data_IF_337561281964
#
_entry.id   IF_337561281964
#
_cell.length_a   1.000
_cell.length_b   1.000
_cell.length_c   1.000
_cell.angle_alpha   90.00
_cell.angle_beta   90.00
_cell.angle_gamma   90.00
#
_symmetry.space_group_name_H-M   'P 1'
#
loop_
_entity.id
_entity.type
_entity.pdbx_description
1 polymer ?
#
# COMPACT_ATOMS: atom_id res chain seq x y z
N UNK A 1 -44.80 -14.54 44.09
CA UNK A 1 -44.18 -13.10 43.43
C UNK A 1 -43.17 -12.43 44.17
N UNK A 2 -42.16 -13.01 44.86
CA UNK A 2 -40.92 -12.24 45.35
C UNK A 2 -39.54 -13.22 44.14
N UNK A 3 -40.29 -13.97 43.37
CA UNK A 3 -39.34 -14.36 42.67
C UNK A 3 -39.05 -13.80 41.34
N UNK A 4 -40.24 -13.55 40.32
CA UNK A 4 -39.57 -12.83 39.51
C UNK A 4 -38.93 -11.41 39.67
N UNK A 5 -39.04 -10.52 40.12
CA UNK A 5 -38.88 -9.52 40.49
C UNK A 5 -37.14 -9.13 40.88
N UNK A 6 -36.50 -10.49 41.71
CA UNK A 6 -35.56 -10.20 42.22
C UNK A 6 -34.45 -11.13 41.09
N UNK A 7 -35.43 -11.72 40.10
CA UNK A 7 -34.39 -12.16 38.85
C UNK A 7 -34.30 -10.84 37.79
N UNK A 8 -35.39 -10.04 37.68
CA UNK A 8 -34.74 -9.11 36.85
C UNK A 8 -33.66 -8.20 37.25
N UNK A 9 -33.83 -7.52 38.54
CA UNK A 9 -32.54 -6.92 39.45
C UNK A 9 -31.39 -7.83 39.61
N UNK A 10 -31.54 -9.01 39.44
CA UNK A 10 -29.87 -9.77 39.39
C UNK A 10 -29.66 -9.56 37.99
N UNK A 11 -30.83 -9.92 37.02
CA UNK A 11 -30.06 -9.42 35.48
C UNK A 11 -29.23 -8.11 35.07
N UNK A 12 -30.17 -7.16 35.55
CA UNK A 12 -29.83 -5.66 35.45
C UNK A 12 -28.41 -6.06 36.29
N UNK A 13 -27.78 -5.77 37.42
CA UNK A 13 -26.50 -6.13 37.82
C UNK A 13 -25.30 -6.84 37.16
N UNK A 14 -26.02 -7.28 36.48
CA UNK A 14 -24.75 -8.31 35.59
C UNK A 14 -24.74 -7.25 34.39
N UNK A 15 -25.77 -7.20 33.55
CA UNK A 15 -25.78 -6.41 32.58
C UNK A 15 -24.65 -4.82 32.90
N UNK A 16 -24.83 -3.94 34.21
CA UNK A 16 -24.60 -3.32 34.36
C UNK A 16 -22.97 -3.38 35.13
N UNK A 17 -22.69 -4.74 35.48
CA UNK A 17 -21.41 -4.57 35.35
C UNK A 17 -20.21 -5.49 33.96
N UNK A 18 -21.32 -6.30 33.48
CA UNK A 18 -20.67 -6.13 32.00
C UNK A 18 -20.43 -4.85 31.26
N UNK A 19 -21.28 -4.21 31.29
CA UNK A 19 -21.20 -2.90 30.52
C UNK A 19 -20.18 -1.85 30.73
N UNK A 20 -20.05 -1.78 32.24
CA UNK A 20 -19.13 -1.11 32.71
C UNK A 20 -17.28 -1.40 32.76
N UNK A 21 -17.55 -3.00 32.00
CA UNK A 21 -16.20 -2.96 31.86
C UNK A 21 -15.50 -3.23 30.77
N UNK A 22 -16.23 -3.12 29.49
CA UNK A 22 -16.27 -3.30 28.52
C UNK A 22 -15.61 -2.37 27.42
N UNK A 23 -15.19 -2.16 26.34
CA UNK A 23 -14.83 -1.26 25.34
C UNK A 23 -16.03 -0.99 24.20
N UNK A 24 -16.23 0.41 23.84
CA UNK A 24 -17.51 0.84 23.08
C UNK A 24 -18.09 0.07 22.03
N UNK A 25 -17.84 -0.79 21.65
CA UNK A 25 -17.94 -2.07 20.55
C UNK A 25 -19.05 -3.31 21.31
N UNK A 26 -18.34 -3.81 22.16
CA UNK A 26 -19.01 -4.76 22.75
C UNK A 26 -19.84 -3.99 24.10
N UNK A 27 -19.83 -3.26 24.49
CA UNK A 27 -20.85 -2.44 25.10
C UNK A 27 -22.29 -1.53 24.46
N UNK A 28 -22.14 -1.30 23.21
CA UNK A 28 -23.19 -1.11 22.30
C UNK A 28 -23.79 -2.54 22.06
N UNK A 29 -23.15 -3.35 21.48
CA UNK A 29 -23.98 -5.01 21.33
C UNK A 29 -24.88 -5.40 22.82
N UNK A 30 -24.13 -5.09 24.43
CA UNK A 30 -24.75 -5.57 25.71
C UNK A 30 -26.09 -4.34 25.53
N UNK A 31 -25.91 -3.24 25.14
CA UNK A 31 -27.00 -2.85 25.35
C UNK A 31 -28.14 -2.68 24.40
N UNK A 32 -27.84 -3.08 23.32
CA UNK A 32 -28.58 -3.39 22.19
C UNK A 32 -29.53 -4.69 22.95
N UNK A 33 -28.71 -5.94 23.21
CA UNK A 33 -29.12 -7.13 24.48
C UNK A 33 -29.74 -7.04 25.72
N UNK A 34 -29.68 -5.93 26.03
CA UNK A 34 -30.44 -5.65 27.15
C UNK A 34 -31.74 -5.14 27.26
N UNK A 35 -31.62 -3.91 25.77
CA UNK A 35 -32.75 -3.27 25.22
C UNK A 35 -33.52 -4.49 24.98
N UNK A 36 -33.30 -5.23 24.13
CA UNK A 36 -34.61 -6.35 23.57
C UNK A 36 -35.12 -7.28 24.86
N UNK A 37 -33.88 -7.12 25.96
CA UNK A 37 -34.47 -8.25 27.21
C UNK A 37 -35.68 -7.33 27.85
N UNK A 38 -35.55 -6.04 28.37
CA UNK A 38 -36.16 -4.84 28.96
C UNK A 38 -37.77 -5.02 27.93
N UNK A 39 -37.19 -4.64 26.56
CA UNK A 39 -38.83 -5.08 25.61
C UNK A 39 -39.54 -6.22 26.04
N UNK A 40 -39.05 -7.66 25.81
CA UNK A 40 -39.81 -8.60 26.47
C UNK A 40 -40.29 -8.61 27.37
N UNK A 41 -39.68 -7.48 28.51
CA UNK A 41 -40.30 -7.95 29.82
C UNK A 41 -41.20 -6.58 30.10
N UNK A 42 -41.53 -5.95 29.21
CA UNK A 42 -42.49 -4.89 29.10
C UNK A 42 -42.14 -3.39 30.01
N UNK A 43 -40.91 -3.28 29.80
CA UNK A 43 -39.86 -1.96 30.48
C UNK A 43 -39.33 -1.51 28.39
N UNK A 44 -40.03 -1.40 28.16
CA UNK A 44 -40.22 0.11 27.40
C UNK A 44 -39.22 1.23 27.12
N UNK A 45 -39.65 2.13 28.51
CA UNK A 45 -39.04 3.23 28.79
C UNK A 45 -37.68 2.56 28.62
N UNK A 46 -36.93 1.72 29.42
CA UNK A 46 -35.86 1.34 29.55
C UNK A 46 -35.07 1.04 28.50
N UNK A 47 -35.88 0.28 27.82
CA UNK A 47 -35.63 -0.52 26.42
C UNK A 47 -34.80 1.24 25.77
N UNK A 48 -36.26 2.47 25.31
CA UNK A 48 -35.81 3.30 24.44
C UNK A 48 -34.25 3.88 25.02
N UNK A 49 -34.20 4.16 26.23
CA UNK A 49 -32.71 4.64 27.12
C UNK A 49 -31.67 3.60 26.44
N UNK A 50 -31.82 2.27 26.77
CA UNK A 50 -30.82 1.34 25.90
C UNK A 50 -30.30 1.69 24.55
N UNK A 51 -31.35 1.68 24.03
CA UNK A 51 -31.19 1.62 22.18
C UNK A 51 -30.45 3.12 22.36
N UNK A 52 -31.10 4.18 22.78
CA UNK A 52 -30.13 5.46 22.64
C UNK A 52 -28.71 5.48 22.81
N UNK A 53 -28.42 4.92 24.23
CA UNK A 53 -26.90 4.60 24.69
C UNK A 53 -25.90 3.90 23.69
N UNK A 54 -26.76 2.48 23.24
CA UNK A 54 -26.19 1.84 22.50
C UNK A 54 -25.50 2.56 20.89
N UNK A 55 -26.74 3.41 20.40
CA UNK A 55 -26.29 4.44 19.31
C UNK A 55 -25.50 5.03 19.96
N UNK A 56 -24.81 6.11 20.71
CA UNK A 56 -23.98 6.75 21.47
C UNK A 56 -22.45 6.02 21.20
N UNK A 57 -22.46 4.56 21.72
CA UNK A 57 -21.62 3.97 22.00
C UNK A 57 -21.30 3.39 20.53
N UNK A 58 -22.00 3.13 19.38
CA UNK A 58 -21.71 2.61 18.05
C UNK A 58 -21.10 3.81 17.42
N UNK A 59 -21.26 5.35 17.74
CA UNK A 59 -20.91 6.29 17.40
C UNK A 59 -19.33 6.54 17.79
N UNK A 60 -18.99 6.17 18.96
CA UNK A 60 -17.55 6.01 19.17
C UNK A 60 -16.96 5.03 19.08
N UNK A 61 -17.30 4.02 17.80
CA UNK A 61 -16.09 3.23 17.63
C UNK A 61 -15.24 3.54 16.40
N UNK A 62 -13.90 3.08 16.24
CA UNK A 62 -12.89 3.91 15.61
C UNK A 62 -12.98 2.75 14.53
N UNK A 63 -13.23 1.51 15.02
CA UNK A 63 -13.09 0.49 13.87
C UNK A 63 -14.01 0.29 13.12
N UNK A 64 -14.06 0.58 11.83
CA UNK A 64 -15.25 0.46 10.50
C UNK A 64 -16.10 -0.91 10.70
N UNK A 65 -15.51 -2.04 10.82
CA UNK A 65 -16.15 -3.57 11.11
C UNK A 65 -16.93 -3.34 12.22
N UNK A 66 -16.27 -3.36 13.08
CA UNK A 66 -17.14 -3.07 14.67
C UNK A 66 -18.45 -1.95 14.56
N UNK A 67 -18.09 -0.89 14.10
CA UNK A 67 -18.87 0.88 14.37
C UNK A 67 -20.19 -0.14 13.08
N UNK A 68 -19.90 -0.68 12.01
CA UNK A 68 -21.05 -1.31 11.27
C UNK A 68 -21.61 -2.01 11.64
N UNK A 69 -21.42 -3.01 12.57
CA UNK A 69 -22.07 -4.12 12.62
C UNK A 69 -22.96 -3.73 14.43
N UNK A 70 -22.52 -2.73 14.49
CA UNK A 70 -22.93 -2.07 16.13
C UNK A 70 -24.16 -1.35 15.47
N UNK A 71 -23.98 -0.65 14.79
CA UNK A 71 -25.03 0.20 13.75
C UNK A 71 -26.27 -0.19 13.29
N UNK A 72 -25.77 -1.45 12.85
CA UNK A 72 -26.68 -2.16 11.90
C UNK A 72 -27.84 -3.00 13.21
N UNK A 73 -27.18 -3.26 14.44
CA UNK A 73 -27.89 -3.61 15.52
C UNK A 73 -28.84 -2.95 15.87
N UNK A 74 -28.14 -1.59 16.38
CA UNK A 74 -29.15 -0.69 16.70
C UNK A 74 -30.09 -0.45 15.97
N UNK A 75 -30.43 -0.09 14.48
CA UNK A 75 -31.03 0.05 13.91
C UNK A 75 -32.24 -1.51 13.62
N UNK A 76 -31.69 -2.56 13.77
CA UNK A 76 -32.66 -3.23 13.76
C UNK A 76 -33.80 -3.55 14.70
N UNK A 77 -33.02 -3.29 16.13
CA UNK A 77 -34.15 -3.17 17.21
C UNK A 77 -34.92 -1.88 17.06
N UNK A 78 -34.58 -0.73 16.25
CA UNK A 78 -35.26 0.67 16.08
C UNK A 78 -36.32 0.25 15.73
N UNK A 79 -36.03 -0.23 14.24
CA UNK A 79 -37.34 -1.24 13.51
C UNK A 79 -38.42 -2.41 14.48
N UNK A 80 -37.73 -2.96 15.04
CA UNK A 80 -38.32 -4.16 16.36
C UNK A 80 -39.61 -3.32 17.14
N UNK A 81 -38.53 -2.32 17.38
CA UNK A 81 -39.36 -1.54 18.52
C UNK A 81 -40.58 -0.62 17.72
N UNK A 82 -40.26 0.29 16.78
CA UNK A 82 -41.13 0.61 16.05
C UNK A 82 -42.25 -0.17 15.50
N UNK A 83 -42.53 -1.63 15.01
CA UNK A 83 -43.42 -2.53 15.12
C UNK A 83 -44.14 -3.20 16.18
N UNK A 84 -43.93 -2.07 17.66
CA UNK A 84 -44.74 -2.82 18.34
C UNK A 84 -45.39 -1.38 19.42
N UNK A 85 -46.79 -1.04 19.51
CA UNK A 85 -47.37 -0.56 19.67
C UNK A 85 -46.94 0.49 20.88
N UNK A 86 -46.94 -0.16 22.00
CA UNK A 86 -46.34 0.50 23.18
C UNK A 86 -44.84 0.90 23.00
N UNK A 87 -44.50 -0.03 22.53
CA UNK A 87 -42.50 0.66 21.98
C UNK A 87 -42.56 1.96 21.95
N UNK A 88 -43.50 1.62 20.33
CA UNK A 88 -43.35 2.81 19.70
C UNK A 88 -43.55 4.31 20.33
N UNK A 89 -44.32 4.10 21.27
CA UNK A 89 -45.08 5.40 22.29
C UNK A 89 -43.86 5.59 22.85
N UNK A 90 -42.70 4.55 23.21
CA UNK A 90 -41.24 5.02 24.38
C UNK A 90 -40.67 5.78 23.07
N UNK A 91 -40.44 4.78 22.18
CA UNK A 91 -39.11 5.32 21.31
C UNK A 91 -39.76 6.60 20.27
N UNK A 92 -40.82 7.05 20.45
CA UNK A 92 -41.12 8.54 19.87
C UNK A 92 -40.35 9.48 20.69
N UNK A 93 -40.18 9.53 22.47
CA UNK A 93 -39.12 10.07 23.03
C UNK A 93 -37.95 10.20 22.46
N UNK A 94 -37.28 9.34 22.13
CA UNK A 94 -35.79 9.29 21.98
C UNK A 94 -35.58 9.72 20.33
N UNK A 95 -36.30 9.62 19.28
CA UNK A 95 -36.60 9.69 18.21
C UNK A 95 -35.71 10.93 17.78
N UNK A 96 -35.83 11.88 18.23
CA UNK A 96 -35.08 13.23 18.34
C UNK A 96 -33.69 13.18 18.35
N UNK A 97 -33.43 12.18 19.26
CA UNK A 97 -31.81 12.16 19.33
C UNK A 97 -30.70 11.30 19.40
N UNK A 98 -31.70 10.14 18.64
CA UNK A 98 -31.42 9.01 17.34
C UNK A 98 -30.22 9.78 16.45
N UNK A 99 -29.03 9.32 16.05
CA UNK A 99 -28.56 9.40 14.55
C UNK A 99 -29.06 9.39 13.33
N UNK A 100 -29.19 10.04 12.38
CA UNK A 100 -30.43 9.44 11.20
C UNK A 100 -29.98 7.83 10.89
N UNK A 101 -28.75 7.54 10.86
CA UNK A 101 -28.84 5.93 10.79
C UNK A 101 -29.51 4.96 11.27
N UNK A 102 -30.11 5.42 12.40
CA UNK A 102 -30.71 5.05 13.47
C UNK A 102 -32.41 4.41 12.86
N UNK A 103 -32.51 6.24 12.55
CA UNK A 103 -34.08 6.25 12.41
C UNK A 103 -34.16 6.65 11.05
N UNK A 104 -33.76 6.83 10.11
CA UNK A 104 -34.12 7.52 8.25
C UNK A 104 -34.21 5.90 7.65
N UNK A 105 -35.57 6.10 6.79
CA UNK A 105 -35.90 5.09 5.94
C UNK A 105 -34.76 4.54 5.16
N UNK A 106 -34.44 3.24 4.41
CA UNK A 106 -33.88 3.23 3.68
C UNK A 106 -34.67 2.31 2.38
N UNK A 107 -34.87 2.95 1.76
CA UNK A 107 -35.91 2.31 0.29
C UNK A 107 -35.14 1.32 0.16
N UNK A 108 -35.62 -0.03 -0.31
CA UNK A 108 -35.05 -1.13 -0.85
C UNK A 108 -34.88 -0.92 -2.17
N UNK A 109 -35.54 -0.62 -3.06
CA UNK A 109 -34.74 0.10 -4.71
C UNK A 109 -33.68 0.59 -4.13
N UNK A 110 -33.11 1.55 -3.47
CA UNK A 110 -31.85 1.97 -3.04
C UNK A 110 -30.41 1.10 -2.22
N UNK A 111 -31.38 0.51 -1.95
CA UNK A 111 -30.37 -0.67 -1.39
C UNK A 111 -30.04 -1.63 -2.48
N UNK A 112 -30.73 -2.22 -3.78
CA UNK A 112 -30.55 -2.42 -4.82
C UNK A 112 -29.51 -1.99 -5.92
N UNK A 113 -29.76 -0.33 -5.64
CA UNK A 113 -29.04 -0.15 -6.68
C UNK A 113 -27.57 0.01 -5.59
N UNK A 114 -27.24 0.25 -4.62
CA UNK A 114 -25.88 0.13 -4.30
C UNK A 114 -25.08 -1.33 -4.23
N UNK A 115 -26.15 -2.17 -4.02
CA UNK A 115 -25.39 -3.88 -4.27
C UNK A 115 -25.30 -4.14 -5.22
N UNK A 116 -26.16 -3.11 -6.71
CA UNK A 116 -25.83 -3.35 -7.94
C UNK A 116 -24.42 -2.61 -8.34
N UNK A 117 -23.68 -1.60 -7.74
CA UNK A 117 -22.86 -0.80 -8.05
C UNK A 117 -21.36 -1.63 -7.12
N UNK A 118 -21.76 -2.29 -6.11
CA UNK A 118 -20.86 -3.09 -5.49
C UNK A 118 -20.80 -4.47 -6.18
N UNK A 119 -21.56 -5.01 -7.22
CA UNK A 119 -21.45 -5.98 -8.06
C UNK A 119 -20.62 -5.60 -9.13
N UNK A 120 -20.82 -5.02 -9.51
CA UNK A 120 -19.67 -4.27 -11.15
C UNK A 120 -17.91 -5.17 -10.84
N UNK A 121 -17.35 -5.76 -11.56
CA UNK A 121 -15.96 -6.14 -11.49
C UNK A 121 -15.40 -5.50 -12.32
N UNK A 122 -15.66 -5.12 -13.22
CA UNK A 122 -14.71 -4.56 -14.75
C UNK A 122 -15.46 -2.85 -14.68
N UNK A 123 -14.25 -2.18 -14.88
CA UNK A 123 -14.90 -0.31 -15.41
C UNK A 123 -15.31 -0.29 -16.18
N UNK A 124 -15.61 -1.21 -17.65
CA UNK A 124 -16.93 -0.71 -18.34
C UNK A 124 -17.95 -0.80 -17.92
N UNK A 125 -18.36 -2.16 -17.04
CA UNK A 125 -19.62 -2.31 -15.70
C UNK A 125 -19.72 -1.27 -15.21
N UNK A 126 -18.92 -0.33 -14.41
CA UNK A 126 -18.81 0.18 -13.70
C UNK A 126 -19.56 1.87 -14.35
N UNK A 127 -18.94 1.82 -15.51
CA UNK A 127 -19.51 3.15 -16.00
C UNK A 127 -20.63 3.27 -16.95
N UNK A 128 -21.10 1.81 -16.93
CA UNK A 128 -22.15 1.63 -17.75
C UNK A 128 -23.43 1.99 -16.69
N UNK A 129 -23.18 1.06 -15.59
CA UNK A 129 -23.89 1.39 -14.23
C UNK A 129 -23.86 2.92 -13.79
N UNK A 130 -22.98 3.63 -13.69
CA UNK A 130 -23.30 5.03 -13.46
C UNK A 130 -23.78 5.81 -14.28
N UNK A 131 -23.73 5.37 -15.87
CA UNK A 131 -24.49 6.10 -16.84
C UNK A 131 -26.07 5.96 -16.81
N UNK A 132 -26.44 4.86 -16.18
CA UNK A 132 -27.78 4.26 -16.24
C UNK A 132 -28.52 5.06 -15.28
N UNK A 133 -27.54 4.88 -13.73
CA UNK A 133 -28.25 5.26 -12.03
C UNK A 133 -28.08 6.94 -11.95
N UNK A 134 -26.97 7.55 -12.74
CA UNK A 134 -26.60 9.13 -12.14
C UNK A 134 -27.41 9.68 -11.58
N UNK A 135 -28.54 10.04 -12.56
CA UNK A 135 -29.66 10.98 -12.59
C UNK A 135 -30.72 10.39 -11.00
N UNK A 136 -30.60 9.21 -10.86
CA UNK A 136 -30.87 8.88 -9.60
C UNK A 136 -30.77 8.84 -8.69
N UNK A 137 -29.25 9.01 -8.41
CA UNK A 137 -27.99 8.85 -7.29
C UNK A 137 -27.70 10.51 -7.15
N UNK A 138 -27.98 11.28 -7.78
CA UNK A 138 -27.55 12.77 -7.70
C UNK A 138 -28.58 13.66 -7.53
N UNK A 139 -30.35 13.29 -7.04
CA UNK A 139 -30.96 13.70 -6.40
C UNK A 139 -30.70 13.94 -4.87
N UNK A 140 -30.89 14.90 -3.90
CA UNK A 140 -31.15 14.85 -2.37
C UNK A 140 -31.30 13.61 -1.93
N UNK A 141 -31.90 12.57 -2.15
CA UNK A 141 -32.82 11.80 -1.96
C UNK A 141 -31.89 10.35 -1.90
N UNK A 142 -31.18 10.19 -3.30
CA UNK A 142 -30.32 9.28 -3.70
C UNK A 142 -28.76 9.54 -2.91
N UNK A 143 -28.53 10.50 -2.64
CA UNK A 143 -27.63 11.18 -1.76
C UNK A 143 -27.35 11.16 -0.34
N UNK A 144 -28.48 11.16 0.12
CA UNK A 144 -29.07 11.15 1.56
C UNK A 144 -28.90 9.61 1.84
N UNK A 145 -29.81 8.50 1.01
CA UNK A 145 -29.63 7.65 0.96
C UNK A 145 -28.08 6.75 1.07
N UNK A 146 -27.38 7.44 0.04
CA UNK A 146 -26.07 7.05 -0.10
C UNK A 146 -25.15 6.80 0.98
N UNK A 147 -25.12 8.19 2.03
CA UNK A 147 -24.44 8.82 3.29
C UNK A 147 -25.20 8.02 4.24
N UNK A 148 -26.33 7.48 4.08
CA UNK A 148 -26.97 6.71 5.35
C UNK A 148 -26.27 5.60 5.21
N UNK A 149 -26.16 4.69 3.41
CA UNK A 149 -25.29 3.52 3.61
C UNK A 149 -24.61 3.54 3.79
N UNK A 150 -23.50 4.39 3.62
CA UNK A 150 -21.61 4.36 4.21
C UNK A 150 -21.76 4.40 5.59
N UNK A 151 -22.71 4.98 6.19
CA UNK A 151 -22.50 5.17 7.85
C UNK A 151 -23.09 3.85 8.29
N UNK A 152 -23.71 3.65 7.76
CA UNK A 152 -24.33 1.55 7.79
C UNK A 152 -23.28 0.59 7.54
N UNK A 153 -22.42 0.61 6.52
CA UNK A 153 -21.33 0.22 6.10
C UNK A 153 -20.12 0.68 5.87
N UNK A 154 -19.73 1.49 7.20
CA UNK A 154 -18.56 1.85 6.69
C UNK A 154 -17.03 0.67 6.28
N UNK A 155 -17.46 -0.46 6.28
CA UNK A 155 -16.55 -1.23 6.04
C UNK A 155 -16.55 -1.56 4.84
N UNK A 156 -17.42 -1.03 3.92
CA UNK A 156 -17.46 -1.37 2.31
C UNK A 156 -16.54 0.25 1.80
N UNK A 157 -15.83 0.06 1.04
CA UNK A 157 -14.88 1.36 0.82
C UNK A 157 -15.45 1.47 -1.16
N UNK A 158 -16.07 0.58 -1.26
CA UNK A 158 -17.06 0.86 -2.65
C UNK A 158 -17.88 1.85 -2.56
N UNK A 159 -18.70 2.38 -1.60
CA UNK A 159 -19.56 2.86 -1.55
C UNK A 159 -19.06 4.55 -1.31
N UNK A 160 -17.87 4.59 -1.04
CA UNK A 160 -16.68 5.49 -0.57
C UNK A 160 -16.39 6.02 -1.99
N UNK A 161 -16.05 4.89 -2.66
CA UNK A 161 -15.76 5.34 -4.64
C UNK A 161 -16.73 6.04 -5.07
N UNK A 162 -18.27 5.49 -5.04
CA UNK A 162 -19.24 5.86 -5.63
C UNK A 162 -19.49 6.99 -4.95
N UNK A 163 -19.24 7.73 -3.54
CA UNK A 163 -19.40 9.20 -3.40
C UNK A 163 -18.63 9.81 -4.11
N UNK A 164 -17.50 9.43 -3.58
CA UNK A 164 -16.20 10.60 -4.39
C UNK A 164 -16.30 10.79 -5.99
N UNK A 165 -16.63 9.81 -7.30
CA UNK A 165 -17.27 9.89 -8.12
C UNK A 165 -18.17 10.52 -8.58
N UNK A 166 -19.49 10.21 -7.48
CA UNK A 166 -20.75 11.65 -7.76
C UNK A 166 -20.18 13.14 -7.37
N UNK A 167 -19.50 13.08 -6.41
CA UNK A 167 -19.05 14.37 -5.91
C UNK A 167 -18.42 15.17 -6.86
N UNK A 168 -16.95 14.65 -7.57
CA UNK A 168 -16.33 14.89 -8.56
C UNK A 168 -17.34 15.43 -9.76
N UNK A 169 -18.42 14.14 -9.99
CA UNK A 169 -19.49 14.46 -11.32
C UNK A 169 -20.33 15.72 -11.06
N UNK A 170 -20.36 15.60 -9.58
CA UNK A 170 -21.22 17.04 -9.20
C UNK A 170 -20.50 18.52 -9.43
N UNK A 171 -19.38 18.54 -9.46
CA UNK A 171 -18.16 19.55 -9.53
C UNK A 171 -17.91 19.90 -11.42
N UNK A 172 -17.40 18.67 -11.90
CA UNK A 172 -16.63 19.09 -13.04
C UNK A 172 -17.67 18.18 -13.94
N UNK A 173 -18.79 17.53 -13.83
CA UNK A 173 -19.87 17.05 -14.72
C UNK A 173 -19.60 15.48 -15.24
N UNK A 174 -19.90 15.04 -15.39
CA UNK A 174 -20.02 13.15 -15.51
C UNK A 174 -19.06 12.81 -16.55
N UNK A 175 -19.62 13.73 -18.12
CA UNK A 175 -18.82 13.28 -18.82
C UNK A 175 -17.13 12.87 -18.98
N UNK A 176 -16.72 14.18 -18.31
CA UNK A 176 -15.36 14.39 -17.81
C UNK A 176 -14.45 13.41 -16.61
N UNK A 177 -15.48 13.04 -15.86
CA UNK A 177 -15.40 12.44 -14.78
C UNK A 177 -14.66 10.78 -15.25
N UNK A 178 -15.90 10.26 -15.94
CA UNK A 178 -16.02 9.05 -16.50
C UNK A 178 -14.81 8.80 -17.57
N UNK A 179 -14.42 9.99 -18.18
CA UNK A 179 -13.46 10.36 -19.15
C UNK A 179 -12.15 9.54 -18.69
N UNK A 180 -11.97 10.57 -17.58
CA UNK A 180 -10.49 10.70 -16.59
C UNK A 180 -10.36 9.12 -16.31
N UNK A 181 -11.40 8.55 -15.46
CA UNK A 181 -11.71 7.27 -14.89
C UNK A 181 -10.99 6.03 -16.11
N UNK A 182 -11.60 6.22 -17.00
CA UNK A 182 -11.40 5.34 -18.46
C UNK A 182 -9.90 5.41 -18.91
N UNK A 183 -9.27 6.59 -19.25
CA UNK A 183 -8.25 6.76 -18.87
C UNK A 183 -7.16 5.94 -18.17
N UNK A 184 -7.44 6.22 -16.75
CA UNK A 184 -6.89 5.75 -15.56
C UNK A 184 -7.18 3.96 -15.40
N UNK A 185 -8.28 3.57 -15.72
CA UNK A 185 -8.41 2.01 -16.40
C UNK A 185 -7.62 1.44 -16.80
N UNK A 186 -7.57 2.43 -18.37
CA UNK A 186 -7.18 1.47 -18.84
C UNK A 186 -5.67 1.48 -19.42
N UNK A 187 -5.20 2.45 -18.53
CA UNK A 187 -3.68 2.45 -17.80
C UNK A 187 -3.45 1.25 -17.40
N UNK A 188 -3.79 1.78 -16.10
CA UNK A 188 -3.99 0.19 -15.34
C UNK A 188 -4.00 -1.14 -16.13
N UNK A 189 -5.14 -1.23 -16.96
CA UNK A 189 -4.79 -2.46 -17.41
C UNK A 189 -3.76 -3.25 -18.25
N UNK A 190 -3.43 -1.59 -19.55
CA UNK A 190 -2.27 -1.72 -19.85
C UNK A 190 -0.60 -2.38 -19.10
N UNK A 191 -0.55 -1.71 -18.17
CA UNK A 191 0.34 -2.26 -17.31
C UNK A 191 -0.06 -3.35 -16.07
N UNK A 192 -0.87 -3.46 -16.48
CA UNK A 192 -1.33 -5.63 -16.00
C UNK A 192 -0.76 -6.29 -16.96
N UNK A 193 -1.15 -6.19 -18.21
CA UNK A 193 -1.25 -6.94 -19.51
C UNK A 193 0.33 -6.88 -19.54
N UNK A 194 1.51 -5.74 -19.40
CA UNK A 194 2.79 -5.78 -19.70
C UNK A 194 3.21 -6.88 -18.69
N UNK A 195 2.88 -6.37 -17.33
CA UNK A 195 3.64 -7.44 -16.19
C UNK A 195 3.07 -8.89 -15.99
N UNK A 196 2.14 -9.58 -16.42
CA UNK A 196 1.77 -10.72 -17.08
C UNK A 196 2.57 -10.83 -18.50
N UNK A 197 3.34 -10.39 -19.37
CA UNK A 197 4.13 -11.04 -20.22
C UNK A 197 5.06 -12.31 -20.04
N UNK A 198 5.13 -13.36 -20.74
CA UNK A 198 5.63 -14.46 -20.07
C UNK A 198 6.81 -14.47 -20.16
N UNK A 199 7.85 -13.73 -21.22
CA UNK A 199 9.27 -13.90 -21.53
C UNK A 199 9.70 -12.49 -21.75
N UNK A 200 11.24 -12.11 -21.60
CA UNK A 200 11.60 -10.79 -22.14
C UNK A 200 11.72 -10.75 -23.58
N UNK A 201 11.76 -11.13 -24.31
CA UNK A 201 11.49 -11.02 -25.56
C UNK A 201 9.87 -10.56 -26.44
N UNK A 202 8.60 -11.25 -25.69
CA UNK A 202 7.36 -10.79 -25.63
C UNK A 202 7.08 -9.06 -25.03
N UNK A 203 8.28 -9.59 -23.72
CA UNK A 203 7.89 -8.08 -23.14
C UNK A 203 8.38 -6.83 -23.98
N UNK A 204 9.99 -6.90 -24.28
CA UNK A 204 10.21 -5.78 -25.30
C UNK A 204 9.20 -5.55 -26.19
N UNK A 205 8.78 -6.76 -27.04
CA UNK A 205 7.93 -6.47 -28.10
C UNK A 205 6.74 -5.80 -27.92
N UNK A 206 5.70 -5.91 -26.38
CA UNK A 206 4.84 -5.39 -25.71
C UNK A 206 5.30 -3.63 -25.44
N UNK A 207 6.06 -3.73 -24.71
CA UNK A 207 6.91 -1.93 -24.71
C UNK A 207 7.18 -1.32 -26.05
N UNK A 208 7.51 -1.67 -27.11
CA UNK A 208 7.83 -1.25 -28.66
C UNK A 208 6.15 -1.20 -28.76
N UNK A 209 5.49 -2.19 -28.84
CA UNK A 209 3.59 -1.56 -29.03
C UNK A 209 3.25 -0.25 -28.34
N UNK A 210 3.56 -0.51 -27.51
CA UNK A 210 2.50 0.44 -26.38
C UNK A 210 4.01 1.76 -25.61
N UNK A 211 4.20 2.71 -26.29
CA UNK A 211 5.55 3.78 -26.37
C UNK A 211 5.30 4.45 -25.11
N UNK A 212 3.59 4.73 -24.94
CA UNK A 212 2.62 5.44 -23.37
C UNK A 212 3.36 4.64 -22.25
N UNK A 213 4.01 3.55 -22.23
CA UNK A 213 4.02 2.59 -21.22
C UNK A 213 5.60 3.23 -20.73
N UNK A 214 6.50 3.86 -21.25
CA UNK A 214 7.34 4.60 -21.10
C UNK A 214 7.62 6.35 -20.90
N UNK A 215 6.36 6.63 -22.16
CA UNK A 215 6.01 8.19 -21.60
C UNK A 215 5.61 8.68 -20.36
N UNK A 216 4.50 8.01 -20.41
CA UNK A 216 3.62 8.21 -19.46
C UNK A 216 4.08 8.19 -18.01
N UNK A 217 3.84 9.51 -16.85
CA UNK A 217 4.65 9.58 -15.68
C UNK A 217 3.67 8.68 -14.86
N UNK A 218 2.51 8.43 -15.02
CA UNK A 218 1.54 8.15 -14.04
C UNK A 218 1.84 6.38 -14.36
N UNK A 219 2.33 5.91 -15.18
CA UNK A 219 2.87 4.34 -14.96
C UNK A 219 3.57 4.20 -14.60
N UNK A 220 4.85 5.13 -13.56
CA UNK A 220 5.90 4.81 -12.79
C UNK A 220 5.43 4.96 -11.83
N UNK A 221 4.51 5.55 -11.02
CA UNK A 221 3.88 6.42 -9.81
C UNK A 221 2.59 4.80 -9.56
N UNK A 222 2.06 4.07 -10.61
CA UNK A 222 1.59 3.05 -10.50
C UNK A 222 2.45 1.77 -9.91
N UNK A 223 3.90 1.78 -10.57
CA UNK A 223 4.88 0.79 -10.29
C UNK A 223 5.31 1.02 -8.96
N UNK A 224 5.37 1.98 -8.91
CA UNK A 224 5.54 2.50 -7.34
C UNK A 224 5.16 1.97 -5.82
N UNK A 225 3.64 2.31 -6.33
CA UNK A 225 2.89 2.01 -5.43
C UNK A 225 2.54 0.55 -5.33
N UNK A 226 3.25 -0.28 -5.96
CA UNK A 226 2.64 -1.82 -6.24
C UNK A 226 4.43 -2.37 -5.94
N UNK A 227 5.57 -1.95 -5.44
CA UNK A 227 6.78 -1.81 -5.01
C UNK A 227 7.09 -2.83 -4.45
N UNK A 228 6.02 -3.70 -3.45
CA UNK A 228 6.39 -4.89 -2.95
C UNK A 228 6.38 -5.83 -4.04
N UNK A 229 5.60 -6.45 -5.32
CA UNK A 229 5.86 -7.07 -5.83
C UNK A 229 7.04 -7.17 -6.63
N UNK A 230 8.03 -7.89 -7.01
CA UNK A 230 9.31 -8.19 -6.97
C UNK A 230 9.47 -7.90 -9.14
N UNK A 231 7.85 -8.52 -9.35
CA UNK A 231 7.57 -7.80 -11.08
C UNK A 231 7.58 -6.70 -11.16
N UNK A 232 6.67 -5.47 -10.61
CA UNK A 232 6.85 -4.50 -10.50
C UNK A 232 8.05 -3.19 -10.29
N UNK A 233 8.57 -4.08 -9.10
CA UNK A 233 10.36 -3.20 -9.19
C UNK A 233 10.99 -3.47 -10.10
N UNK A 234 11.09 -4.41 -10.89
CA UNK A 234 11.64 -5.14 -12.18
C UNK A 234 11.65 -4.22 -13.40
N UNK A 235 10.26 -3.89 -13.06
CA UNK A 235 9.40 -3.37 -14.72
C UNK A 235 10.00 -1.91 -14.25
N UNK A 236 9.69 -1.46 -13.14
CA UNK A 236 10.26 0.24 -13.07
C UNK A 236 11.69 0.78 -13.44
N UNK A 237 12.57 -0.40 -12.99
CA UNK A 237 13.76 -0.36 -13.23
C UNK A 237 14.08 -0.25 -14.53
N UNK A 238 13.20 -1.18 -15.38
CA UNK A 238 13.40 -1.10 -17.05
C UNK A 238 13.19 0.17 -17.52
N UNK A 239 12.16 0.66 -17.01
CA UNK A 239 11.73 2.31 -17.40
C UNK A 239 12.64 3.08 -17.28
N UNK A 240 13.06 3.19 -16.00
CA UNK A 240 14.26 4.06 -15.84
C UNK A 240 15.60 3.85 -16.03
N UNK A 241 15.60 2.51 -16.72
CA UNK A 241 16.90 2.70 -17.78
C UNK A 241 16.50 2.80 -18.96
N UNK A 242 15.09 2.84 -19.61
CA UNK A 242 15.16 3.27 -20.80
C UNK A 242 15.57 5.08 -21.13
N UNK A 243 15.24 5.58 -19.78
CA UNK A 243 15.55 6.99 -20.01
C UNK A 243 17.09 6.96 -20.51
N UNK A 244 17.98 6.11 -20.18
CA UNK A 244 19.58 6.49 -20.59
C UNK A 244 20.29 5.32 -21.62
N UNK A 245 19.36 4.54 -21.67
CA UNK A 245 19.48 3.15 -22.74
C UNK A 245 18.59 3.39 -23.84
N UNK A 246 18.73 2.51 -24.92
CA UNK A 246 17.90 2.01 -25.66
C UNK A 246 17.17 0.75 -25.04
N UNK A 247 15.65 0.79 -25.47
CA UNK A 247 14.96 -0.52 -25.00
C UNK A 247 16.04 -1.90 -25.16
N UNK A 248 16.34 -2.05 -26.46
CA UNK A 248 17.16 -3.13 -26.91
C UNK A 248 18.18 -3.59 -25.94
N UNK A 249 19.15 -2.35 -25.40
CA UNK A 249 20.01 -2.44 -24.88
C UNK A 249 19.71 -3.23 -23.52
N UNK A 250 19.01 -2.31 -23.28
CA UNK A 250 17.88 -3.01 -21.74
C UNK A 250 17.81 -4.31 -21.45
N UNK A 251 17.35 -5.04 -22.24
CA UNK A 251 16.80 -5.94 -22.35
C UNK A 251 18.41 -7.30 -22.60
N UNK A 252 19.64 -6.62 -23.27
CA UNK A 252 20.35 -7.29 -23.57
C UNK A 252 20.97 -7.53 -22.30
N UNK A 253 20.91 -6.33 -21.14
CA UNK A 253 21.73 -6.62 -20.48
C UNK A 253 20.57 -7.76 -18.98
N UNK A 254 19.77 -7.09 -19.16
CA UNK A 254 18.67 -8.51 -18.41
C UNK A 254 19.01 -9.85 -18.99
N UNK A 255 18.74 -10.28 -20.05
CA UNK A 255 19.44 -11.23 -20.57
C UNK A 255 20.56 -11.69 -20.74
N UNK A 256 21.17 -11.06 -20.75
CA UNK A 256 22.76 -11.80 -20.85
C UNK A 256 23.25 -11.05 -19.52
N UNK A 257 24.38 -11.56 -18.68
CA UNK A 257 24.69 -11.16 -17.90
C UNK A 257 26.09 -10.73 -17.75
N UNK A 258 26.63 -11.27 -19.12
CA UNK A 258 27.97 -10.52 -19.49
C UNK A 258 27.57 -9.09 -20.03
N UNK A 259 26.63 -8.57 -20.95
CA UNK A 259 26.25 -7.65 -21.46
C UNK A 259 25.77 -6.41 -19.91
N UNK A 260 25.30 -7.30 -19.27
CA UNK A 260 24.92 -6.24 -17.66
C UNK A 260 26.02 -6.03 -17.22
N UNK A 261 27.09 -6.72 -17.14
CA UNK A 261 28.26 -6.36 -16.21
C UNK A 261 28.57 -5.08 -16.89
N UNK A 262 29.19 -5.59 -18.54
CA UNK A 262 29.75 -4.19 -19.38
C UNK A 262 28.70 -3.23 -18.86
N UNK A 263 27.74 -3.07 -19.26
CA UNK A 263 26.43 -1.61 -19.07
C UNK A 263 26.73 -1.40 -17.78
N UNK A 264 27.31 -1.88 -16.88
CA UNK A 264 27.27 -1.67 -15.22
C UNK A 264 28.53 -1.13 -14.93
N UNK A 265 29.56 -1.45 -15.91
CA UNK A 265 31.02 -0.62 -15.88
C UNK A 265 30.99 0.70 -16.67
N UNK A 266 30.20 0.62 -17.68
CA UNK A 266 30.43 1.60 -18.27
C UNK A 266 29.31 2.67 -17.79
N UNK A 267 28.43 2.56 -16.67
CA UNK A 267 27.74 3.58 -16.23
C UNK A 267 29.00 4.54 -15.45
N UNK A 268 29.78 3.38 -14.79
CA UNK A 268 30.47 3.65 -13.65
C UNK A 268 31.35 4.79 -14.61
N UNK A 269 31.95 3.79 -15.15
CA UNK A 269 33.09 5.07 -16.16
C UNK A 269 32.35 5.69 -17.00
N UNK A 270 31.36 6.37 -17.26
CA UNK A 270 30.57 7.81 -17.31
C UNK A 270 30.32 8.16 -16.26
N UNK A 271 30.15 8.13 -15.24
CA UNK A 271 29.49 8.69 -13.80
C UNK A 271 28.36 8.83 -13.58
N UNK A 272 27.84 7.70 -13.72
CA UNK A 272 26.35 7.63 -13.34
C UNK A 272 25.77 6.63 -12.32
N UNK A 273 26.34 7.00 -11.36
CA UNK A 273 26.45 5.89 -9.97
C UNK A 273 24.53 5.54 -9.89
N UNK A 274 23.77 6.37 -10.14
CA UNK A 274 22.66 6.31 -9.43
C UNK A 274 21.99 4.99 -10.94
N UNK A 275 22.53 4.94 -11.95
CA UNK A 275 21.96 3.94 -13.13
C UNK A 275 21.86 2.38 -12.50
N UNK A 276 22.79 2.44 -11.37
CA UNK A 276 23.58 1.45 -11.04
C UNK A 276 22.43 0.19 -10.01
N UNK A 277 21.22 0.76 -9.46
CA UNK A 277 20.24 0.36 -9.00
C UNK A 277 18.71 -0.13 -9.76
N UNK A 278 18.60 0.82 -10.39
CA UNK A 278 17.71 0.17 -11.91
C UNK A 278 18.59 -1.52 -12.64
N UNK A 279 19.57 -1.10 -12.93
CA UNK A 279 20.54 -2.04 -13.35
C UNK A 279 20.01 -4.06 -12.54
N UNK A 280 20.12 -3.22 -11.61
CA UNK A 280 20.73 -4.52 -10.12
C UNK A 280 19.21 -5.03 -10.30
N UNK A 281 18.31 -4.23 -10.49
CA UNK A 281 16.79 -4.48 -9.95
C UNK A 281 16.35 -5.22 -11.69
N UNK A 282 16.89 -4.55 -12.62
CA UNK A 282 16.51 -5.08 -13.60
C UNK A 282 17.10 -6.49 -14.30
N UNK A 283 18.49 -6.81 -13.71
CA UNK A 283 19.03 -7.64 -13.61
C UNK A 283 19.59 -8.72 -12.77
N UNK A 284 18.76 -9.49 -11.97
CA UNK A 284 19.15 -10.01 -10.93
C UNK A 284 20.40 -10.70 -10.95
N UNK A 285 20.94 -11.16 -11.91
CA UNK A 285 21.73 -12.36 -12.22
C UNK A 285 23.30 -11.83 -11.66
N UNK A 286 23.34 -10.52 -11.71
CA UNK A 286 24.24 -9.01 -11.10
C UNK A 286 24.32 -9.59 -9.54
N UNK A 287 23.74 -10.12 -9.09
CA UNK A 287 23.88 -9.93 -7.64
C UNK A 287 24.30 -11.43 -7.35
N UNK A 288 24.89 -12.43 -8.12
CA UNK A 288 25.02 -13.62 -8.51
C UNK A 288 26.64 -13.93 -8.53
N UNK A 289 27.32 -12.57 -8.86
CA UNK A 289 28.41 -12.36 -9.34
C UNK A 289 29.49 -12.10 -8.62
N UNK A 290 30.73 -13.28 -8.29
CA UNK A 290 31.70 -12.92 -7.71
C UNK A 290 32.35 -11.60 -7.90
N UNK A 291 33.09 -10.70 -7.41
CA UNK A 291 33.73 -9.46 -7.38
C UNK A 291 32.69 -8.38 -7.70
N UNK A 292 31.97 -8.69 -8.86
CA UNK A 292 30.84 -7.75 -9.41
C UNK A 292 29.37 -7.36 -8.56
N UNK A 293 29.02 -8.51 -7.74
CA UNK A 293 28.28 -7.78 -6.70
C UNK A 293 28.55 -7.24 -6.16
N UNK A 294 29.67 -7.35 -4.95
CA UNK A 294 30.62 -6.75 -3.33
C UNK A 294 30.60 -5.22 -4.42
N UNK A 295 31.24 -5.37 -5.61
CA UNK A 295 31.89 -4.16 -6.12
C UNK A 295 30.74 -3.03 -6.48
N UNK A 296 29.90 -3.25 -7.42
CA UNK A 296 28.74 -2.37 -7.65
C UNK A 296 27.65 -1.99 -6.19
N UNK A 297 27.62 -2.85 -5.57
CA UNK A 297 26.91 -2.26 -4.26
C UNK A 297 27.78 -1.44 -3.40
N UNK A 298 28.95 -1.65 -3.34
CA UNK A 298 30.10 -0.48 -2.65
C UNK A 298 29.79 0.62 -3.57
N UNK A 299 29.83 0.92 -4.84
CA UNK A 299 29.81 2.24 -5.35
C UNK A 299 28.36 3.04 -4.85
N UNK A 300 27.20 1.97 -5.21
CA UNK A 300 25.95 2.43 -5.03
C UNK A 300 26.01 2.72 -3.47
N UNK A 301 26.15 2.22 -2.28
CA UNK A 301 25.67 2.67 -1.18
C UNK A 301 27.32 3.92 -0.85
N UNK A 302 28.20 4.61 -1.54
CA UNK A 302 28.78 5.61 -1.76
C UNK A 302 28.24 6.98 -1.84
N UNK A 303 26.89 6.34 -3.16
CA UNK A 303 25.91 7.69 -3.94
C UNK A 303 24.81 7.75 -3.57
N UNK A 304 24.51 6.74 -2.45
CA UNK A 304 22.86 6.51 -1.91
C UNK A 304 23.52 6.68 -0.25
N UNK A 305 24.52 7.21 0.06
CA UNK A 305 24.31 8.31 1.82
C UNK A 305 24.63 9.49 1.61
N UNK A 306 24.17 10.40 2.35
CA UNK A 306 24.37 11.67 2.67
C UNK A 306 25.99 11.92 2.59
N UNK A 307 26.72 12.94 1.18
CA UNK A 307 28.12 13.20 1.44
C UNK A 307 28.51 13.62 2.72
N UNK A 308 29.67 12.83 3.21
CA UNK A 308 29.93 13.44 4.55
C UNK A 308 30.17 14.59 4.77
N UNK A 309 29.71 15.21 5.47
CA UNK A 309 30.14 17.00 6.17
C UNK A 309 31.03 16.85 6.51
N UNK A 310 31.96 18.21 6.72
CA UNK A 310 33.13 18.45 6.97
C UNK A 310 33.72 18.62 8.37
N UNK A 311 32.61 17.96 9.13
CA UNK A 311 32.33 17.68 10.94
C UNK A 311 32.37 16.28 11.22
N UNK A 312 33.55 16.08 12.31
CA UNK A 312 33.71 14.77 12.95
C UNK A 312 32.54 14.78 14.12
N UNK A 313 31.62 13.41 13.64
CA UNK A 313 31.03 12.90 14.47
C UNK A 313 29.48 13.55 14.94
N UNK A 314 28.67 12.63 14.82
CA UNK A 314 27.92 11.97 15.38
C UNK A 314 27.20 9.86 14.66
N UNK A 315 28.20 9.21 15.53
CA UNK A 315 27.41 8.05 15.15
C UNK A 315 25.47 8.00 15.55
N UNK A 316 24.92 8.08 14.59
CA UNK A 316 23.76 8.14 14.94
C UNK A 316 23.56 6.34 14.43
N UNK A 317 23.28 5.68 15.20
CA UNK A 317 22.80 4.22 15.32
C UNK A 317 22.72 3.87 13.73
N UNK A 318 23.93 2.61 13.48
CA UNK A 318 24.56 2.38 12.28
C UNK A 318 23.34 1.22 12.43
N UNK A 319 21.94 0.87 11.94
CA UNK A 319 21.41 -0.09 11.19
C UNK A 319 22.33 -1.77 11.04
N UNK A 320 22.58 -1.95 12.05
CA UNK A 320 23.41 -2.82 12.51
C UNK A 320 23.67 -4.13 11.39
N UNK A 321 22.93 -4.35 10.17
CA UNK A 321 22.50 -5.31 9.16
C UNK A 321 23.33 -4.70 7.78
N UNK A 322 23.97 -3.66 7.66
CA UNK A 322 23.99 -3.10 6.40
C UNK A 322 25.34 -3.17 5.89
N UNK A 323 25.94 -3.79 5.17
CA UNK A 323 27.31 -3.63 4.82
C UNK A 323 28.08 -2.67 4.86
N UNK A 324 29.01 -2.00 5.24
CA UNK A 324 30.03 -0.61 4.98
C UNK A 324 30.17 -1.13 3.49
N UNK A 325 30.55 0.27 2.86
CA UNK A 325 31.06 0.14 1.62
C UNK A 325 32.72 -0.24 1.66
N UNK A 326 33.28 -0.26 2.59
CA UNK A 326 34.35 -0.95 2.89
C UNK A 326 34.23 -2.53 2.99
N UNK A 327 33.32 -2.51 4.13
CA UNK A 327 33.05 -4.24 3.64
C UNK A 327 33.23 -5.11 2.00
N UNK A 328 32.43 -4.49 1.90
CA UNK A 328 32.11 -4.35 0.51
C UNK A 328 32.97 -4.67 -0.19
N UNK A 329 34.09 -3.88 -0.38
CA UNK A 329 35.24 -3.54 -1.50
C UNK A 329 36.25 -4.65 -0.69
N UNK A 330 36.66 -5.08 0.36
CA UNK A 330 37.39 -5.96 0.90
C UNK A 330 36.27 -7.28 0.10
N UNK A 331 35.51 -7.70 0.19
CA UNK A 331 34.25 -9.07 0.21
C UNK A 331 35.36 -9.25 -1.45
N UNK A 332 34.91 -8.18 -2.23
CA UNK A 332 35.09 -7.64 -4.13
C UNK A 332 37.05 -8.26 -3.77
N UNK A 333 37.45 -7.76 -3.56
CA UNK A 333 38.68 -7.85 -3.36
C UNK A 333 39.40 -9.18 -3.16
N UNK A 334 38.75 -9.77 -2.23
CA UNK A 334 38.49 -11.18 -1.73
C UNK A 334 38.25 -12.61 -2.93
N UNK A 335 37.59 -11.89 -3.60
CA UNK A 335 36.72 -12.46 -5.21
C UNK A 335 36.98 -12.30 -6.17
N UNK A 336 37.73 -11.43 -6.25
CA UNK A 336 38.64 -10.84 -7.86
C UNK A 336 39.60 -10.64 -8.12
N UNK A 337 40.05 -11.53 -9.33
CA UNK A 337 41.28 -11.60 -9.97
C UNK A 337 41.69 -10.11 -10.12
N UNK A 338 43.09 -10.49 -10.04
CA UNK A 338 44.08 -9.57 -10.35
C UNK A 338 43.62 -8.02 -10.86
N UNK A 339 43.62 -8.46 -12.31
CA UNK A 339 43.19 -7.79 -13.79
C UNK A 339 41.59 -7.00 -13.15
N UNK A 340 40.64 -7.50 -12.71
CA UNK A 340 39.60 -7.25 -12.01
C UNK A 340 39.69 -6.49 -11.08
N UNK A 341 40.36 -6.16 -10.21
CA UNK A 341 40.82 -5.48 -8.64
C UNK A 341 41.70 -4.12 -9.31
N UNK A 342 42.82 -4.70 -10.07
CA UNK A 342 43.05 -3.55 -11.02
C UNK A 342 42.71 -2.70 -11.85
N UNK A 343 42.08 -3.08 -12.78
CA UNK A 343 40.70 -2.21 -13.55
C UNK A 343 39.28 -1.62 -12.46
N UNK A 344 38.81 -2.12 -11.51
CA UNK A 344 37.96 -1.92 -10.96
C UNK A 344 38.16 -0.42 -9.76
N UNK A 345 40.09 -0.63 -8.76
CA UNK A 345 40.63 0.44 -8.56
C UNK A 345 40.76 1.73 -9.58
N UNK A 346 40.96 1.54 -11.01
CA UNK A 346 41.14 2.38 -12.10
C UNK A 346 39.40 2.84 -11.92
N UNK A 347 38.62 2.40 -12.34
CA UNK A 347 37.41 3.19 -12.13
C UNK A 347 37.02 3.85 -11.27
N UNK A 348 36.96 3.51 -9.93
CA UNK A 348 36.60 4.07 -8.68
C UNK A 348 37.85 5.60 -8.68
N UNK A 349 39.01 5.68 -9.10
CA UNK A 349 39.79 6.72 -9.30
C UNK A 349 39.01 7.19 -10.32
N UNK A 350 38.90 7.30 -11.79
CA UNK A 350 37.94 8.14 -12.80
C UNK A 350 36.70 8.77 -11.76
N UNK A 351 35.77 7.76 -11.30
CA UNK A 351 34.73 8.07 -10.71
C UNK A 351 35.07 9.44 -9.56
N UNK A 352 35.66 9.40 -8.81
CA UNK A 352 36.44 10.05 -8.04
C UNK A 352 36.94 11.35 -8.63
N UNK A 353 37.42 11.50 -9.66
CA UNK A 353 37.63 12.50 -10.76
C UNK A 353 36.57 13.38 -11.42
N UNK A 354 35.10 12.85 -11.43
CA UNK A 354 34.32 13.36 -11.61
C UNK A 354 32.87 13.53 -10.24
N UNK A 355 33.13 13.22 -9.74
CA UNK A 355 32.24 13.34 -8.14
C UNK A 355 33.46 13.69 -7.09
N UNK A 356 33.82 14.74 -7.24
CA UNK A 356 35.09 15.51 -6.08
C UNK A 356 34.46 14.80 -4.69
N UNK A 357 32.91 15.27 -4.53
CA UNK A 357 32.08 15.49 -3.45
C UNK A 357 32.41 14.12 -2.63
N UNK A 358 32.64 12.97 -3.10
CA UNK A 358 32.80 11.29 -2.85
C UNK A 358 34.47 10.68 -3.01
N UNK A 359 35.23 11.94 -3.18
CA UNK A 359 36.22 11.45 -3.91
C UNK A 359 37.67 10.95 -2.78
N UNK A 360 37.18 11.24 -1.76
CA UNK A 360 37.89 10.86 -0.42
C UNK A 360 37.87 9.63 -0.48
N UNK A 361 36.22 9.00 -0.35
CA UNK A 361 35.88 7.50 0.03
C UNK A 361 36.33 6.58 -1.22
N UNK A 362 36.16 7.34 -2.46
CA UNK A 362 36.32 6.29 -3.32
C UNK A 362 37.69 6.25 -4.02
N UNK A 363 38.77 6.91 -3.27
CA UNK A 363 40.04 6.57 -3.56
C UNK A 363 40.49 5.62 -2.47
N UNK A 364 40.06 6.00 -1.42
CA UNK A 364 40.27 4.88 0.04
C UNK A 364 40.02 3.61 -0.53
N UNK A 365 38.49 3.38 -1.36
CA UNK A 365 38.27 2.41 -1.51
C UNK A 365 39.12 1.22 -2.95
N UNK A 366 39.48 2.39 -3.68
CA UNK A 366 40.39 1.92 -4.79
C UNK A 366 41.74 1.67 -4.92
N UNK A 367 42.55 2.10 -2.95
CA UNK A 367 43.26 1.68 -2.70
C UNK A 367 43.31 0.49 -2.16
N UNK A 368 42.14 0.07 -1.32
CA UNK A 368 41.68 -0.91 -0.61
C UNK A 368 41.69 -2.15 -1.50
N UNK A 369 41.24 -1.99 -2.89
CA UNK A 369 40.79 -3.16 -3.67
C UNK A 369 41.85 -3.74 -4.40
N UNK A 370 43.12 -2.68 -4.04
CA UNK A 370 44.36 -3.28 -4.66
C UNK A 370 45.38 -3.81 -3.95
N UNK A 371 45.33 -3.75 -2.39
CA UNK A 371 45.85 -4.17 -1.03
C UNK A 371 46.03 -5.35 -0.58
N UNK A 372 44.43 -5.75 -0.55
CA UNK A 372 44.24 -7.16 0.09
C UNK A 372 44.97 -8.15 -0.43
N UNK A 373 45.51 -7.98 -1.37
CA UNK A 373 46.50 -9.20 -2.31
C UNK A 373 47.79 -9.41 -1.86
N UNK A 374 48.52 -8.75 -0.60
CA UNK A 374 49.67 -8.80 -0.52
C UNK A 374 50.35 -9.88 0.76
N UNK A 375 49.50 -10.60 1.01
CA UNK A 375 49.88 -11.50 1.98
C UNK A 375 50.10 -12.63 1.68
N UNK A 376 51.79 -12.95 2.04
CA UNK A 376 52.36 -13.95 1.03
C UNK A 376 52.09 -15.41 1.70
N UNK A 377 52.44 -15.90 0.20
CA UNK A 377 52.04 -17.32 -0.24
C UNK A 377 53.65 -17.76 0.73
N UNK A 378 53.26 -18.36 1.78
CA UNK A 378 54.57 -18.77 2.77
C UNK A 378 55.19 -19.91 1.65
N UNK A 379 56.39 -20.07 0.66
CA UNK A 379 57.34 -20.96 0.34
C UNK A 379 57.09 -22.26 1.12
N UNK A 380 56.92 -23.15 0.91
CA UNK A 380 56.98 -24.38 0.99
C UNK A 380 57.87 -25.00 0.58
N UNK A 381 59.07 -25.04 0.09
CA UNK A 381 59.86 -25.50 -0.39
C UNK A 381 61.58 -25.85 0.29
N UNK A 382 61.46 -27.26 0.74
CA UNK A 382 62.74 -27.86 0.69
C UNK A 382 63.36 -27.12 2.25
N UNK A 383 63.51 -28.55 2.65
CA UNK A 383 64.53 -28.96 3.70
C UNK A 383 65.34 -30.52 3.32
N UNK A 384 65.71 -31.17 2.07
CA UNK A 384 66.55 -32.58 2.10
C UNK A 384 67.38 -32.63 3.04
N UNK A 385 67.20 -33.34 4.13
CA UNK A 385 68.17 -33.86 5.21
C UNK A 385 68.50 -35.21 4.70
#
# INVERSE_FOLDING_TARGET
>A
QQSDTGNRDAAMRTYDQAISELPSGPQAELLVSRARWRHLHDDHPGAAADLLSAAQRADAITEATEAGRSRRAVRDLTEELSRHELARQSLESALPALPGWAKDELPPETIDRFNGWLSTRSWPERETYIQQTYSLLTVPEGRAALDLTRALYPETTGLSDLAAVLDAAHERGIDQVLEELREDNARSDLVEEWLATPTWPEDLEFLSRHPRLTDDPLVRELLTAQSDAPASRQHLAILLLTDRLPASDVYDAITDPTTAVDTAMEFIDQGQPDALLPLLLASPALTQLPFVTPYLFAVHTVFSAPPPAESPRSEAASDADVPSPADLIEQASAEGSEVQRGAGAARLRRLAQRHPEHAATLLQLATALTTAASAPQSETASDAG
#
